data_IF_489957928084
#
_entry.id   IF_489957928084
#
_cell.length_a   1.000
_cell.length_b   1.000
_cell.length_c   1.000
_cell.angle_alpha   90.00
_cell.angle_beta   90.00
_cell.angle_gamma   90.00
#
_symmetry.space_group_name_H-M   'P 1'
#
loop_
_entity.id
_entity.type
_entity.pdbx_description
1 polymer ?
#
# COMPACT_ATOMS: atom_id res chain seq x y z
N UNK A 1 -7.74 -10.32 25.14
CA UNK A 1 -6.90 -10.24 24.11
C UNK A 1 -6.95 -11.07 23.19
N UNK A 2 -7.30 -12.26 23.35
CA UNK A 2 -6.96 -13.79 22.32
C UNK A 2 -8.23 -13.20 21.29
N UNK A 3 -9.07 -12.43 21.79
CA UNK A 3 -10.41 -12.25 20.51
C UNK A 3 -9.81 -11.14 19.09
N UNK A 4 -9.15 -10.26 20.19
CA UNK A 4 -8.53 -9.56 19.11
C UNK A 4 -7.42 -9.86 18.32
N UNK A 5 -6.52 -10.75 18.41
CA UNK A 5 -5.87 -11.63 17.76
C UNK A 5 -5.98 -12.44 16.97
N UNK A 6 -7.62 -12.82 17.02
CA UNK A 6 -8.03 -13.85 16.31
C UNK A 6 -8.51 -13.24 15.05
N UNK A 7 -9.41 -12.55 15.16
CA UNK A 7 -9.76 -10.87 14.63
C UNK A 7 -8.64 -10.02 13.38
N UNK A 8 -7.54 -9.80 13.87
CA UNK A 8 -6.37 -9.59 13.24
C UNK A 8 -5.56 -10.20 12.19
N UNK A 9 -5.81 -11.86 12.47
CA UNK A 9 -5.71 -12.97 12.06
C UNK A 9 -6.36 -12.94 10.95
N UNK A 10 -7.91 -12.87 11.24
CA UNK A 10 -8.85 -13.23 10.04
C UNK A 10 -8.41 -12.37 8.77
N UNK A 11 -7.90 -10.57 9.54
CA UNK A 11 -8.01 -9.59 8.42
C UNK A 11 -6.98 -10.06 7.92
N UNK A 12 -6.01 -10.48 8.44
CA UNK A 12 -4.40 -10.29 7.36
C UNK A 12 -4.33 -11.68 6.57
N UNK A 13 -5.01 -12.96 7.19
CA UNK A 13 -5.43 -13.60 6.18
C UNK A 13 -6.30 -13.73 5.02
N UNK A 14 -7.72 -12.87 5.15
CA UNK A 14 -8.33 -11.91 3.89
C UNK A 14 -7.54 -11.64 3.07
N UNK A 15 -6.66 -10.31 3.82
CA UNK A 15 -5.54 -9.88 2.70
C UNK A 15 -4.86 -10.99 2.08
N UNK A 16 -4.39 -11.73 2.54
CA UNK A 16 -3.34 -12.49 1.48
C UNK A 16 -4.69 -13.50 0.89
N UNK A 17 -5.75 -13.84 0.72
CA UNK A 17 -6.04 -14.49 0.31
C UNK A 17 -7.06 -13.28 -1.28
N UNK A 18 -7.10 -12.58 -1.25
CA UNK A 18 -7.12 -10.99 -1.96
C UNK A 18 -6.07 -10.83 -2.73
N UNK A 19 -4.83 -10.77 -2.14
CA UNK A 19 -3.31 -10.28 -3.21
C UNK A 19 -3.36 -11.48 -3.83
N UNK A 20 -2.79 -12.74 -3.06
CA UNK A 20 -3.13 -14.23 -4.06
C UNK A 20 -4.21 -14.24 -5.71
N UNK A 21 -5.42 -13.84 -5.21
CA UNK A 21 -6.35 -13.83 -6.35
C UNK A 21 -6.43 -12.63 -6.78
N UNK A 22 -6.09 -11.63 -6.50
CA UNK A 22 -5.78 -10.45 -7.99
C UNK A 22 -4.64 -10.61 -8.59
N UNK A 23 -3.25 -11.28 -7.96
CA UNK A 23 -2.09 -11.42 -8.77
C UNK A 23 -2.57 -12.72 -9.62
N UNK A 24 -3.07 -13.71 -9.55
CA UNK A 24 -3.40 -14.54 -10.26
C UNK A 24 -3.95 -14.04 -11.73
N UNK A 25 -4.70 -12.96 -11.46
CA UNK A 25 -5.59 -12.75 -12.69
C UNK A 25 -4.84 -11.58 -13.06
N UNK A 26 -4.34 -10.80 -12.65
CA UNK A 26 -3.21 -9.80 -13.62
C UNK A 26 -2.02 -10.60 -13.89
N UNK A 27 -1.32 -11.67 -13.47
CA UNK A 27 -0.52 -12.38 -14.32
C UNK A 27 -0.85 -12.84 -15.61
N UNK A 28 -0.12 -12.65 -16.87
CA UNK A 28 -0.36 -12.88 -18.31
C UNK A 28 -1.69 -11.95 -18.91
N UNK A 29 -1.97 -11.51 -18.03
CA UNK A 29 -3.29 -10.32 -18.37
C UNK A 29 -3.14 -9.31 -19.31
N UNK A 30 -1.28 -8.68 -19.49
CA UNK A 30 -0.65 -8.18 -20.40
C UNK A 30 -0.77 -8.27 -21.81
N UNK A 31 -0.32 -7.87 -22.90
CA UNK A 31 0.03 -7.87 -24.42
C UNK A 31 1.60 -8.36 -23.92
N UNK A 32 1.35 -9.32 -24.84
CA UNK A 32 2.94 -9.88 -25.41
C UNK A 32 4.10 -9.40 -26.05
N UNK A 33 3.47 -8.60 -26.87
CA UNK A 33 4.71 -7.82 -27.50
C UNK A 33 5.71 -7.33 -26.84
N UNK A 34 6.69 -7.66 -26.95
CA UNK A 34 8.01 -6.69 -26.73
C UNK A 34 8.11 -5.44 -26.49
N UNK A 35 8.36 -4.80 -24.88
CA UNK A 35 8.20 -3.36 -24.77
C UNK A 35 9.52 -3.32 -24.40
N UNK A 36 10.24 -1.84 -24.94
CA UNK A 36 11.29 -0.90 -24.71
C UNK A 36 11.51 -1.12 -22.94
N UNK A 37 12.79 -0.83 -22.47
CA UNK A 37 13.14 -0.89 -20.83
C UNK A 37 12.74 0.11 -20.73
N UNK A 38 12.42 1.78 -21.20
CA UNK A 38 12.02 2.76 -20.83
C UNK A 38 10.48 2.80 -20.76
N UNK A 39 9.44 2.14 -21.74
CA UNK A 39 8.14 2.14 -21.66
C UNK A 39 7.78 1.42 -20.53
N UNK A 40 8.47 0.09 -20.04
CA UNK A 40 8.50 -0.57 -18.83
C UNK A 40 8.58 0.36 -17.63
N UNK A 41 9.52 1.19 -17.58
CA UNK A 41 10.03 2.10 -16.27
C UNK A 41 8.72 3.31 -16.50
N UNK A 42 8.15 3.12 -17.53
CA UNK A 42 6.76 4.47 -17.83
C UNK A 42 6.00 4.35 -17.65
N UNK A 43 5.68 2.69 -17.26
CA UNK A 43 4.45 2.09 -17.02
C UNK A 43 4.27 1.96 -14.57
N UNK A 44 5.39 1.77 -14.82
CA UNK A 44 6.08 1.34 -12.92
C UNK A 44 5.54 2.55 -12.67
N UNK A 45 6.56 3.97 -13.20
CA UNK A 45 6.01 5.56 -12.70
C UNK A 45 5.09 6.13 -12.70
N UNK A 46 3.86 5.57 -13.86
CA UNK A 46 2.62 6.06 -13.88
C UNK A 46 1.60 5.56 -12.98
N UNK A 47 1.66 4.30 -12.68
CA UNK A 47 0.71 3.83 -11.49
C UNK A 47 1.49 4.02 -9.85
N UNK A 48 2.62 5.07 -9.62
CA UNK A 48 2.96 5.63 -8.68
C UNK A 48 2.44 6.88 -8.43
N UNK A 49 1.56 7.47 -9.39
CA UNK A 49 0.49 8.06 -9.19
C UNK A 49 -0.47 8.05 -7.86
N UNK A 50 -0.62 6.42 -7.98
CA UNK A 50 -1.73 5.74 -6.94
C UNK A 50 -1.12 5.91 -5.57
N UNK A 51 -0.56 5.63 -4.79
CA UNK A 51 -0.05 5.78 -3.51
C UNK A 51 0.79 6.93 -3.77
N UNK A 52 0.97 7.90 -4.46
CA UNK A 52 1.29 9.46 -4.71
C UNK A 52 -0.08 9.96 -3.81
N UNK A 53 -1.26 9.84 -4.61
CA UNK A 53 -2.51 10.43 -4.40
C UNK A 53 -3.06 10.13 -3.32
N UNK A 54 -2.95 8.89 -2.52
CA UNK A 54 -3.22 8.05 -1.66
C UNK A 54 -2.65 8.90 0.06
N UNK A 55 -1.27 9.17 -0.09
CA UNK A 55 -0.28 10.13 0.49
C UNK A 55 -0.87 11.51 1.14
N UNK A 56 -1.38 12.04 -0.59
CA UNK A 56 -1.88 13.51 -0.50
C UNK A 56 -3.30 13.67 0.29
N UNK A 57 -3.82 12.53 -0.32
CA UNK A 57 -5.28 12.85 0.96
C UNK A 57 -4.90 12.74 2.41
N UNK A 58 -4.00 12.00 2.83
CA UNK A 58 -3.58 11.92 4.05
C UNK A 58 -3.16 12.84 4.83
N UNK A 59 -2.31 14.19 3.73
CA UNK A 59 -1.25 15.27 4.24
C UNK A 59 -2.43 15.68 4.29
N UNK A 60 -3.48 16.31 3.49
CA UNK A 60 -4.87 17.54 2.95
C UNK A 60 -5.06 17.36 4.34
N UNK A 61 -6.09 15.88 4.59
CA UNK A 61 -6.56 15.80 5.88
C UNK A 61 -5.72 16.57 7.27
N UNK A 62 -4.20 16.17 6.92
CA UNK A 62 -3.86 16.46 8.54
C UNK A 62 -3.62 18.03 8.41
N UNK A 63 -3.30 18.68 7.51
CA UNK A 63 -2.67 19.91 7.49
C UNK A 63 -4.30 20.74 7.63
N UNK A 64 -6.15 19.76 7.31
CA UNK A 64 -6.78 21.03 7.46
C UNK A 64 -7.16 20.64 8.93
N UNK A 65 -6.32 19.50 9.71
CA UNK A 65 -6.66 19.39 10.73
C UNK A 65 -5.86 20.69 11.98
N UNK A 66 -4.53 20.54 11.57
CA UNK A 66 -4.06 21.70 12.43
C UNK A 66 -4.04 22.66 12.14
N UNK A 67 -4.56 23.48 10.82
CA UNK A 67 -5.57 25.01 10.50
C UNK A 67 -6.72 25.26 11.66
N UNK A 68 -7.79 24.20 11.86
CA UNK A 68 -8.66 24.34 12.41
C UNK A 68 -9.11 24.06 14.08
N UNK A 69 -7.73 23.44 14.21
CA UNK A 69 -7.90 23.21 16.15
C UNK A 69 -6.54 23.57 16.92
N UNK A 70 -7.15 24.37 17.81
CA UNK A 70 -6.11 25.34 18.59
C UNK A 70 -5.29 24.50 19.11
N UNK A 71 -5.76 23.43 19.89
CA UNK A 71 -5.07 21.86 20.22
C UNK A 71 -3.46 21.19 19.83
N UNK A 72 -4.07 21.58 18.31
CA UNK A 72 -3.08 20.80 17.31
C UNK A 72 -2.03 22.10 16.80
N UNK A 73 -2.21 23.22 17.01
CA UNK A 73 -1.74 23.98 16.81
C UNK A 73 0.09 24.31 17.04
N UNK A 74 0.09 23.69 18.86
CA UNK A 74 1.02 23.47 19.73
C UNK A 74 1.37 22.61 19.65
N UNK A 75 1.39 21.38 18.65
CA UNK A 75 1.84 20.04 18.52
C UNK A 75 2.10 19.34 19.57
N UNK A 76 1.76 19.68 20.69
CA UNK A 76 1.76 18.76 21.99
C UNK A 76 0.68 17.27 21.95
N UNK A 77 1.48 16.66 22.83
CA UNK A 77 0.88 14.78 22.94
C UNK A 77 -0.76 14.89 23.50
N UNK A 78 -1.59 14.23 22.46
CA UNK A 78 -3.39 13.64 23.47
C UNK A 78 -3.19 12.79 24.28
N UNK A 79 -4.00 12.70 25.12
CA UNK A 79 -3.75 11.82 25.78
C UNK A 79 -5.06 10.58 25.50
N UNK A 80 -5.34 10.34 24.55
CA UNK A 80 -5.85 9.33 23.49
C UNK A 80 -6.16 9.80 21.89
N UNK A 81 -5.40 8.61 21.38
CA UNK A 81 -5.47 8.90 19.88
C UNK A 81 -6.77 9.36 19.11
N UNK A 82 -6.75 10.75 19.14
CA UNK A 82 -7.52 11.41 18.45
C UNK A 82 -7.50 11.23 16.73
N UNK A 83 -8.49 11.77 15.98
CA UNK A 83 -7.78 11.70 14.57
C UNK A 83 -6.68 11.94 14.11
N UNK A 84 -6.44 13.00 14.95
CA UNK A 84 -4.95 13.48 14.17
C UNK A 84 -3.97 12.78 14.41
N UNK A 85 -3.66 11.88 15.61
CA UNK A 85 -3.15 10.78 15.62
C UNK A 85 -3.00 9.48 15.01
N UNK A 86 -4.47 9.17 14.17
CA UNK A 86 -4.73 8.44 13.57
C UNK A 86 -4.08 8.45 12.03
N UNK A 87 -4.42 10.09 11.89
CA UNK A 87 -3.97 10.50 10.26
C UNK A 87 -2.95 10.61 10.09
N UNK A 88 -1.64 10.78 11.26
CA UNK A 88 0.03 10.95 11.15
C UNK A 88 0.45 9.42 10.94
N UNK A 89 -0.20 8.26 11.79
CA UNK A 89 -0.04 7.09 11.60
C UNK A 89 -0.39 6.42 10.41
N UNK A 90 -1.28 6.80 9.48
CA UNK A 90 -1.61 6.62 7.97
C UNK A 90 -0.80 7.38 7.03
N UNK A 91 -0.34 8.13 7.64
CA UNK A 91 1.03 9.33 6.83
C UNK A 91 1.84 8.56 6.38
N UNK A 92 2.66 8.19 7.82
CA UNK A 92 4.04 7.65 8.41
C UNK A 92 3.99 6.44 7.72
N UNK A 93 3.16 5.73 8.24
CA UNK A 93 2.90 4.17 7.13
C UNK A 93 3.11 4.06 5.50
N UNK A 94 1.53 5.33 5.22
CA UNK A 94 1.20 5.24 3.55
C UNK A 94 2.62 5.47 3.14
N UNK A 95 3.84 6.39 3.64
CA UNK A 95 5.05 7.20 2.93
C UNK A 95 6.14 5.46 3.02
N UNK A 96 6.21 5.16 4.02
CA UNK A 96 6.93 3.72 4.35
C UNK A 96 6.29 2.76 2.64
N UNK A 97 5.24 2.49 2.77
CA UNK A 97 4.81 1.37 1.80
C UNK A 97 5.41 2.21 0.21
N UNK A 98 4.97 3.19 0.40
CA UNK A 98 5.19 3.89 -0.93
C UNK A 98 6.74 4.14 -1.32
N UNK A 99 7.48 4.22 -0.37
CA UNK A 99 8.92 3.85 -0.74
C UNK A 99 9.15 2.53 -1.18
N UNK A 100 8.34 1.36 -0.20
CA UNK A 100 9.19 0.01 -0.53
C UNK A 100 7.70 -0.43 -2.11
N UNK A 101 6.88 0.30 -2.46
CA UNK A 101 6.07 0.00 -4.00
C UNK A 101 7.39 0.47 -4.77
N UNK A 102 7.46 1.87 -4.53
CA UNK A 102 8.37 2.46 -5.78
C UNK A 102 9.75 1.05 -6.07
N UNK A 103 10.19 0.82 -5.34
CA UNK A 103 11.09 -0.21 -5.46
C UNK A 103 10.86 -1.56 -6.28
N UNK A 104 9.78 -1.66 -5.30
CA UNK A 104 9.23 -3.34 -5.85
C UNK A 104 8.69 -3.17 -7.80
N UNK A 105 7.80 -2.20 -7.67
CA UNK A 105 7.26 -2.04 -9.00
C UNK A 105 7.95 -1.45 -10.00
N UNK A 106 9.24 -0.88 -9.82
CA UNK A 106 10.69 -0.64 -10.66
C UNK A 106 11.12 -1.76 -11.07
N UNK A 107 11.88 -2.95 -9.95
CA UNK A 107 12.23 -3.76 -9.83
C UNK A 107 11.12 -5.17 -10.94
N UNK A 108 9.86 -4.79 -10.94
CA UNK A 108 9.13 -5.37 -11.54
C UNK A 108 8.91 -5.55 -13.15
N UNK A 109 8.91 -4.06 -13.08
CA UNK A 109 9.02 -3.42 -14.80
C UNK A 109 10.19 -3.74 -14.94
N UNK A 110 11.17 -4.09 -14.86
CA UNK A 110 12.77 -4.34 -15.17
C UNK A 110 12.92 -5.82 -15.47
N UNK A 111 12.36 -6.80 -14.37
CA UNK A 111 12.37 -8.19 -14.28
C UNK A 111 11.36 -9.17 -15.02
N UNK A 112 10.08 -8.87 -15.20
CA UNK A 112 8.64 -9.61 -15.44
C UNK A 112 9.35 -9.99 -16.94
N UNK A 113 7.93 -10.74 -17.39
CA UNK A 113 7.89 -10.83 -18.68
C UNK A 113 6.80 -9.52 -19.55
N UNK A 114 6.95 -9.29 -20.60
CA UNK A 114 5.61 -8.42 -21.20
C UNK A 114 4.10 -9.12 -20.92
N UNK A 115 4.25 -10.27 -20.72
CA UNK A 115 2.55 -10.42 -20.48
C UNK A 115 2.24 -10.54 -19.10
N UNK A 116 3.12 -10.20 -18.10
CA UNK A 116 2.90 -10.09 -16.27
C UNK A 116 3.16 -8.27 -16.13
N UNK A 117 3.16 -7.74 -16.83
CA UNK A 117 3.55 -6.21 -16.74
C UNK A 117 2.32 -6.03 -15.96
N UNK A 118 1.00 -6.40 -16.43
CA UNK A 118 -0.47 -5.96 -15.58
C UNK A 118 -0.52 -6.44 -14.43
N UNK A 119 0.57 -7.13 -13.57
CA UNK A 119 0.71 -7.06 -12.29
C UNK A 119 0.54 -6.14 -11.64
N UNK A 120 2.02 -4.83 -12.33
CA UNK A 120 1.53 -3.74 -11.12
C UNK A 120 0.49 -2.52 -11.42
N UNK A 121 -0.07 -2.27 -12.54
CA UNK A 121 -1.93 -2.07 -12.10
C UNK A 121 -2.36 -2.61 -11.30
N UNK A 122 -2.12 -3.99 -11.27
CA UNK A 122 -3.39 -4.78 -10.47
C UNK A 122 -2.55 -4.26 -9.00
N UNK A 123 -1.46 -4.52 -8.28
CA UNK A 123 -0.55 -4.05 -6.97
C UNK A 123 -0.93 -2.35 -7.14
N UNK A 124 -1.31 -1.96 -7.54
CA UNK A 124 -1.82 -0.45 -7.66
C UNK A 124 -2.84 -0.12 -7.19
N UNK A 125 -4.01 -0.91 -7.92
CA UNK A 125 -5.17 -0.68 -6.84
C UNK A 125 -5.55 -1.27 -5.83
N UNK A 126 -4.82 -2.46 -5.71
CA UNK A 126 -5.02 -3.10 -4.26
C UNK A 126 -3.56 -2.24 -2.69
N UNK A 127 -3.23 -1.24 -3.33
CA UNK A 127 -2.57 -0.11 -3.08
C UNK A 127 -3.44 0.94 -2.12
N UNK A 128 -4.17 1.30 -3.62
CA UNK A 128 -5.76 2.64 -3.43
C UNK A 128 -6.44 1.78 -2.15
N UNK A 129 -7.14 0.21 -2.16
CA UNK A 129 -8.62 -0.46 -1.51
C UNK A 129 -7.66 -0.32 -0.41
N UNK A 130 -6.26 -0.86 -0.28
CA UNK A 130 -5.34 -1.01 1.51
C UNK A 130 -5.68 0.00 1.95
N UNK A 131 -5.22 1.09 1.19
CA UNK A 131 -4.90 2.45 2.00
C UNK A 131 -6.02 3.10 2.67
N UNK A 132 -7.45 3.24 1.95
CA UNK A 132 -8.98 3.17 2.30
C UNK A 132 -9.47 2.23 3.82
N UNK A 133 -8.87 0.87 3.10
CA UNK A 133 -9.53 -0.02 4.26
C UNK A 133 -8.80 0.09 5.60
N UNK A 134 -7.09 0.50 5.76
CA UNK A 134 -6.75 0.47 6.42
C UNK A 134 -7.47 2.18 7.52
N UNK A 135 -7.04 2.67 6.88
CA UNK A 135 -8.10 4.01 7.48
C UNK A 135 -9.26 4.25 7.94
N UNK A 136 -10.33 3.72 6.90
CA UNK A 136 -11.60 3.45 7.46
C UNK A 136 -11.54 2.35 9.00
N UNK A 137 -10.86 1.76 8.76
CA UNK A 137 -10.69 0.06 9.49
C UNK A 137 -10.06 0.61 10.94
N UNK A 138 -9.19 2.21 10.89
CA UNK A 138 -8.12 2.60 11.66
C UNK A 138 -9.15 3.24 12.60
N UNK A 139 -9.94 4.46 11.55
CA UNK A 139 -11.20 4.90 12.51
C UNK A 139 -11.75 4.43 13.41
N UNK A 140 -12.69 3.30 12.75
CA UNK A 140 -13.47 2.13 13.77
C UNK A 140 -12.61 1.55 14.87
N UNK A 141 -11.77 0.80 14.79
CA UNK A 141 -10.52 0.03 15.77
C UNK A 141 -8.90 -0.09 15.44
N UNK A 142 -8.34 0.05 16.13
CA UNK A 142 -7.25 0.30 16.06
C UNK A 142 -6.24 -0.93 15.45
N UNK A 143 -7.30 -2.55 15.90
CA UNK A 143 -6.81 -3.58 15.73
C UNK A 143 -7.55 -3.85 13.70
N UNK A 144 -8.62 -3.04 13.56
CA UNK A 144 -9.25 -3.36 12.13
C UNK A 144 -8.59 -2.68 11.07
N UNK A 145 -7.21 -2.09 11.15
CA UNK A 145 -6.51 -1.84 9.97
C UNK A 145 -5.74 -2.99 9.31
N UNK A 146 -5.70 -3.57 10.02
CA UNK A 146 -4.97 -5.14 9.42
C UNK A 146 -5.33 -5.58 8.49
N UNK A 147 -6.48 -6.10 8.13
CA UNK A 147 -6.55 -6.14 6.45
C UNK A 147 -6.39 -5.18 5.01
N UNK A 148 -6.65 -3.88 5.76
CA UNK A 148 -5.70 -2.68 4.66
C UNK A 148 -4.52 -2.65 4.51
N UNK A 149 -3.70 -2.93 5.86
CA UNK A 149 -2.06 -3.26 6.19
C UNK A 149 -1.51 -4.31 5.06
N UNK A 150 -2.67 -5.53 5.25
CA UNK A 150 -2.32 -6.22 4.42
C UNK A 150 -2.05 -6.68 2.94
N UNK A 151 -3.15 -5.95 2.87
CA UNK A 151 -3.48 -5.35 1.03
C UNK A 151 -2.08 -4.63 0.31
N UNK A 152 -1.20 -4.13 1.02
CA UNK A 152 -0.50 -3.38 0.13
C UNK A 152 1.15 -3.95 0.74
N UNK A 153 0.82 -4.34 2.46
CA UNK A 153 2.63 -5.17 3.32
C UNK A 153 2.87 -6.22 2.28
N UNK A 154 1.86 -7.36 2.45
CA UNK A 154 2.00 -8.54 1.05
C UNK A 154 2.58 -8.65 0.43
N UNK A 155 1.98 -7.70 -1.03
CA UNK A 155 2.67 -7.41 -2.42
C UNK A 155 3.69 -7.41 -2.06
N UNK A 156 4.27 -5.89 -1.50
CA UNK A 156 5.90 -5.67 -1.38
C UNK A 156 6.68 -6.38 -1.04
N UNK A 157 5.95 -7.17 0.15
CA UNK A 157 7.03 -7.92 0.82
C UNK A 157 7.23 -9.83 -0.31
N UNK A 158 6.42 -9.74 -0.49
CA UNK A 158 6.50 -11.28 -1.58
C UNK A 158 7.29 -10.52 -3.22
N UNK A 159 6.86 -8.97 -3.22
CA UNK A 159 7.99 -8.63 -4.87
C UNK A 159 9.24 -8.56 -4.13
N UNK A 160 9.72 -7.75 -3.63
CA UNK A 160 10.99 -7.47 -2.62
C UNK A 160 11.76 -8.98 -2.28
N UNK A 161 11.59 -10.13 -1.52
CA UNK A 161 11.77 -11.32 -1.57
C UNK A 161 12.28 -11.73 -2.73
N UNK A 162 11.03 -12.23 -3.86
CA UNK A 162 11.27 -12.74 -5.05
C UNK A 162 12.75 -11.61 -6.02
N UNK A 163 13.05 -10.54 -5.72
CA UNK A 163 13.69 -9.57 -6.30
C UNK A 163 14.82 -9.92 -5.79
N UNK A 164 15.15 -10.02 -4.68
CA UNK A 164 16.20 -10.42 -3.76
C UNK A 164 16.51 -11.59 -4.04
N UNK A 165 16.15 -12.77 -4.17
CA UNK A 165 16.26 -13.83 -4.58
C UNK A 165 16.86 -13.98 -6.17
N UNK A 166 16.09 -13.01 -7.18
CA UNK A 166 16.39 -13.05 -8.53
C UNK A 166 18.07 -12.13 -8.52
N UNK A 167 18.15 -11.57 -7.60
CA UNK A 167 19.64 -10.58 -7.79
C UNK A 167 20.67 -11.63 -7.23
N UNK A 168 20.36 -12.83 -6.65
CA UNK A 168 21.09 -13.23 -6.19
C UNK A 168 21.55 -15.13 -6.83
N UNK A 169 20.61 -15.48 -7.84
CA UNK A 169 20.42 -16.23 -9.01
C UNK A 169 21.21 -16.42 -10.40
#
# INVERSE_FOLDING_TARGET
MIRKQILIALGMLAAVAVCVFVASRAMGSHAAAPLAVAERLALAARWMLVPALCLFAGLGLTANQRFLRADAIDGGPTAKPGFLEINLRYNQNTLEQTVLAAVAWTGLALELTPRDLGLIPALAGLFAVGRAAFFLGYLYAPWARAFGLGLTFYPAVATLVWLAIRLFA
#
